data_IF_246708862234
#
_entry.id   IF_246708862234
#
_cell.length_a   1.000
_cell.length_b   1.000
_cell.length_c   1.000
_cell.angle_alpha   90.00
_cell.angle_beta   90.00
_cell.angle_gamma   90.00
#
_symmetry.space_group_name_H-M   'P 1'
#
loop_
_entity.id
_entity.type
_entity.pdbx_description
1 polymer ?
#
# COMPACT_ATOMS: atom_id res chain seq x y z
N UNK A 1 -6.04 -4.52 -3.56
CA UNK A 1 -5.80 -5.98 -3.75
C UNK A 1 -4.82 -6.50 -4.40
N UNK A 2 -4.09 -7.14 -3.97
CA UNK A 2 -3.13 -7.94 -5.39
C UNK A 2 -3.21 -9.30 -5.79
N UNK A 3 -2.85 -8.94 -6.95
CA UNK A 3 -2.81 -10.15 -7.96
C UNK A 3 -1.34 -10.59 -8.38
N UNK A 4 -1.33 -11.66 -8.74
CA UNK A 4 -0.12 -12.36 -9.33
C UNK A 4 -0.03 -11.57 -10.72
N UNK A 5 0.71 -11.13 -11.33
CA UNK A 5 0.85 -10.57 -12.59
C UNK A 5 2.11 -11.91 -13.43
N UNK A 6 3.26 -11.92 -12.57
CA UNK A 6 4.16 -12.62 -13.18
C UNK A 6 4.49 -13.78 -11.93
N UNK A 7 4.63 -15.27 -12.44
CA UNK A 7 5.08 -15.89 -11.49
C UNK A 7 6.93 -16.76 -12.01
N UNK A 8 7.53 -16.82 -11.68
CA UNK A 8 8.88 -16.62 -12.16
C UNK A 8 9.42 -16.83 -13.58
N UNK A 9 8.64 -15.44 -13.68
CA UNK A 9 8.81 -14.85 -15.21
C UNK A 9 7.79 -15.29 -16.05
N UNK A 10 7.45 -16.07 -15.62
CA UNK A 10 6.21 -16.13 -16.85
C UNK A 10 4.64 -15.72 -16.53
N UNK A 11 4.07 -14.93 -17.60
CA UNK A 11 3.08 -13.83 -17.28
C UNK A 11 2.06 -14.68 -17.30
N UNK A 12 1.24 -14.94 -15.74
CA UNK A 12 0.32 -15.85 -15.34
C UNK A 12 -1.07 -14.78 -15.38
N UNK A 13 -1.17 -13.42 -15.26
CA UNK A 13 -2.15 -12.55 -15.11
C UNK A 13 -3.13 -12.57 -16.74
N UNK A 14 -4.01 -13.12 -16.91
CA UNK A 14 -4.83 -12.63 -17.87
C UNK A 14 -5.28 -11.05 -18.43
N UNK A 15 -4.89 -10.86 -19.23
CA UNK A 15 -5.13 -8.93 -19.50
C UNK A 15 -6.47 -8.57 -19.82
N UNK A 16 -7.02 -8.04 -18.67
CA UNK A 16 -8.19 -7.42 -19.68
C UNK A 16 -8.32 -6.86 -20.76
N UNK A 17 -9.20 -6.84 -21.53
CA UNK A 17 -9.64 -5.56 -22.67
C UNK A 17 -10.20 -4.37 -22.43
N UNK A 18 -9.89 -3.83 -23.03
CA UNK A 18 -10.70 -2.18 -23.19
C UNK A 18 -12.03 -1.93 -22.45
N UNK A 19 -12.84 -2.54 -22.88
CA UNK A 19 -14.32 -2.53 -22.65
C UNK A 19 -14.36 -3.05 -20.69
N UNK A 20 -14.11 -4.35 -20.94
CA UNK A 20 -13.48 -5.05 -19.47
C UNK A 20 -13.06 -3.82 -18.16
N UNK A 21 -11.79 -3.18 -19.32
CA UNK A 21 -10.95 -2.01 -17.93
C UNK A 21 -11.89 -1.00 -17.92
N UNK A 22 -12.79 -0.77 -18.17
CA UNK A 22 -13.66 0.49 -18.52
C UNK A 22 -14.81 0.24 -17.61
N UNK A 23 -15.58 -0.94 -17.04
CA UNK A 23 -16.39 -1.21 -16.95
C UNK A 23 -16.11 -1.41 -15.33
N UNK A 24 -15.02 -2.24 -15.05
CA UNK A 24 -14.14 -2.03 -13.83
C UNK A 24 -13.54 -0.75 -12.92
N UNK A 25 -13.50 0.46 -13.99
CA UNK A 25 -13.67 1.41 -13.29
C UNK A 25 -14.60 2.00 -13.12
N UNK A 26 -15.98 2.10 -13.86
CA UNK A 26 -17.28 2.54 -13.27
C UNK A 26 -17.88 1.69 -12.08
N UNK A 27 -17.41 0.30 -11.89
CA UNK A 27 -17.61 -0.36 -10.76
C UNK A 27 -17.07 0.07 -9.77
N UNK A 28 -15.64 0.24 -9.77
CA UNK A 28 -14.47 0.43 -8.36
C UNK A 28 -14.87 1.88 -8.22
N UNK A 29 -15.43 3.11 -8.99
CA UNK A 29 -15.85 4.56 -8.50
C UNK A 29 -17.23 4.28 -8.22
N UNK A 30 -18.39 3.22 -8.04
CA UNK A 30 -18.84 3.59 -7.64
C UNK A 30 -19.10 2.70 -5.74
N UNK A 31 -18.07 2.47 -5.82
CA UNK A 31 -17.62 1.91 -4.48
C UNK A 31 -17.05 3.10 -3.51
N UNK A 32 -16.50 4.09 -3.97
CA UNK A 32 -15.92 5.34 -3.35
C UNK A 32 -17.12 6.00 -3.16
N UNK A 33 -16.92 6.69 -2.03
CA UNK A 33 -17.89 7.60 -1.03
C UNK A 33 -17.70 8.70 -1.79
N UNK A 34 -19.14 9.81 -1.91
CA UNK A 34 -18.69 10.61 -2.88
C UNK A 34 -17.91 12.00 -2.18
N UNK A 35 -17.82 12.12 -0.58
CA UNK A 35 -16.77 13.01 0.10
C UNK A 35 -15.58 12.69 -0.68
N UNK A 36 -15.03 11.32 -0.91
CA UNK A 36 -13.42 11.03 -1.12
C UNK A 36 -13.45 11.44 -2.70
N UNK A 37 -14.53 11.47 -3.49
CA UNK A 37 -14.43 12.18 -4.80
C UNK A 37 -14.44 13.25 -5.45
N UNK A 38 -14.68 14.38 -4.25
CA UNK A 38 -14.90 15.75 -4.64
C UNK A 38 -13.65 16.51 -5.49
N UNK A 39 -13.37 17.17 -6.32
CA UNK A 39 -12.49 17.94 -6.72
C UNK A 39 -11.62 18.89 -5.73
N UNK A 40 -12.65 19.08 -5.04
CA UNK A 40 -12.13 20.45 -4.05
C UNK A 40 -12.19 19.53 -2.69
N UNK A 41 -11.42 19.67 -1.56
CA UNK A 41 -11.13 19.64 -0.35
C UNK A 41 -11.79 17.76 -0.11
N UNK A 42 -11.41 16.92 -0.66
CA UNK A 42 -12.29 15.73 -0.67
C UNK A 42 -11.57 14.90 0.92
N UNK A 43 -12.57 14.18 1.38
CA UNK A 43 -12.14 13.41 2.77
C UNK A 43 -11.34 12.49 2.34
N UNK A 44 -9.93 12.76 3.47
CA UNK A 44 -9.01 11.58 3.19
C UNK A 44 -9.35 10.24 3.54
N UNK A 45 -9.05 9.72 2.80
CA UNK A 45 -9.72 7.95 2.54
C UNK A 45 -8.42 7.17 3.56
N UNK A 46 -8.79 6.57 4.63
CA UNK A 46 -8.44 5.61 5.85
C UNK A 46 -7.75 4.67 4.95
N UNK A 47 -6.14 4.82 5.80
CA UNK A 47 -5.55 3.74 4.92
C UNK A 47 -4.53 2.75 6.31
N UNK A 48 -5.26 2.14 6.74
CA UNK A 48 -4.77 1.84 8.09
C UNK A 48 -3.89 0.57 8.13
N UNK A 49 -2.67 0.45 8.89
CA UNK A 49 -1.78 -0.71 8.92
C UNK A 49 -2.55 -2.10 10.24
N UNK A 50 -2.46 -3.17 9.65
CA UNK A 50 -3.07 -4.04 10.76
C UNK A 50 -2.21 -3.81 11.94
N UNK A 51 -2.52 -4.28 12.74
CA UNK A 51 -1.63 -3.97 14.66
C UNK A 51 -0.45 -4.55 14.21
N UNK A 52 -0.05 -5.77 13.79
CA UNK A 52 0.97 -6.67 13.24
C UNK A 52 2.32 -6.00 12.61
N UNK A 53 1.48 -5.20 11.73
CA UNK A 53 1.97 -4.28 10.51
C UNK A 53 2.91 -3.37 11.22
N UNK A 54 2.03 -2.83 12.18
CA UNK A 54 2.18 -1.48 12.80
C UNK A 54 3.15 -1.75 13.96
N UNK A 55 3.07 -2.94 14.71
CA UNK A 55 4.27 -3.39 15.34
C UNK A 55 5.53 -3.57 15.12
N UNK A 56 5.40 -4.32 13.66
CA UNK A 56 6.52 -4.63 13.09
C UNK A 56 7.82 -3.63 12.59
N UNK A 57 6.84 -2.63 12.04
CA UNK A 57 7.71 -1.16 11.77
C UNK A 57 7.99 -0.81 13.01
N UNK A 58 7.09 -0.43 13.55
CA UNK A 58 7.97 0.34 15.47
C UNK A 58 9.18 -0.28 15.93
N UNK A 59 8.95 -1.71 15.99
CA UNK A 59 10.41 -2.76 16.61
C UNK A 59 11.19 -2.54 15.36
N UNK A 60 11.18 -2.80 14.01
CA UNK A 60 12.14 -2.48 12.98
C UNK A 60 12.59 -0.66 13.52
N UNK A 61 11.62 0.12 13.63
CA UNK A 61 13.07 1.57 13.11
C UNK A 61 13.48 1.44 14.77
N UNK A 62 12.84 1.13 15.91
CA UNK A 62 13.34 1.10 17.11
C UNK A 62 14.88 0.05 17.31
N UNK A 63 14.89 -0.92 16.42
CA UNK A 63 16.23 -1.63 16.60
C UNK A 63 17.28 -1.17 15.92
N UNK A 64 16.54 -0.33 14.71
CA UNK A 64 17.61 0.46 13.45
C UNK A 64 18.50 1.37 14.58
N UNK A 65 17.74 2.26 15.11
CA UNK A 65 18.23 3.29 16.01
C UNK A 65 18.74 3.24 17.13
N UNK A 66 18.77 1.66 17.89
CA UNK A 66 19.57 1.46 18.70
C UNK A 66 21.14 0.96 18.23
N UNK A 67 20.85 0.58 17.57
CA UNK A 67 21.95 0.17 16.50
C UNK A 67 22.81 1.17 16.30
N UNK A 68 21.95 2.16 15.58
CA UNK A 68 23.39 3.40 15.20
C UNK A 68 23.75 3.86 16.45
N UNK A 69 22.84 4.04 17.41
CA UNK A 69 23.75 4.82 18.59
C UNK A 69 24.82 4.02 19.23
N UNK A 70 24.45 2.70 19.30
CA UNK A 70 25.83 1.51 19.20
C UNK A 70 26.96 1.95 19.11
N UNK A 71 26.95 1.91 17.40
CA UNK A 71 28.24 2.21 16.71
C UNK A 71 28.64 3.72 16.92
N UNK A 72 27.40 5.01 16.96
CA UNK A 72 28.46 6.22 17.16
C UNK A 72 29.23 5.89 19.07
N UNK A 73 28.56 5.46 19.94
CA UNK A 73 29.49 5.07 21.16
C UNK A 73 30.48 4.24 20.41
N UNK A 74 31.31 3.81 20.43
CA UNK A 74 32.22 2.69 19.60
C UNK A 74 33.05 3.36 19.06
N UNK A 75 32.60 4.10 18.50
CA UNK A 75 33.51 5.27 17.35
C UNK A 75 33.89 6.12 18.19
N UNK A 76 33.92 7.04 19.15
CA UNK A 76 34.44 7.78 20.21
C UNK A 76 35.11 7.49 21.09
#
# INVERSE_FOLDING_TARGET
MHHNIYENGKLVYQMPTEDESREYLAQGLQSIWDENKRFLNPQEYPVDLSKACWDNKHKRIFEVAEHVKEMEEDNE
#
